data_IF_426834498849
#
_entry.id   IF_426834498849
#
_cell.length_a   1.000
_cell.length_b   1.000
_cell.length_c   1.000
_cell.angle_alpha   90.00
_cell.angle_beta   90.00
_cell.angle_gamma   90.00
#
_symmetry.space_group_name_H-M   'P 1'
#
loop_
_entity.id
_entity.type
_entity.pdbx_description
1 polymer ?
#
# COMPACT_ATOMS: atom_id res chain seq x y z
N UNK A 1 -61.09 -13.42 12.64
CA UNK A 1 -59.68 -14.01 13.36
C UNK A 1 -59.55 -15.45 13.45
N UNK A 2 -58.79 -15.84 12.46
CA UNK A 2 -58.11 -17.41 12.38
C UNK A 2 -56.78 -17.62 12.77
N UNK A 3 -56.58 -17.77 13.44
CA UNK A 3 -55.41 -18.40 14.33
C UNK A 3 -54.61 -19.17 13.61
N UNK A 4 -53.43 -18.97 13.00
CA UNK A 4 -52.41 -19.29 11.87
C UNK A 4 -51.39 -20.15 13.45
N UNK A 5 -52.37 -21.73 13.63
CA UNK A 5 -51.45 -22.39 14.50
C UNK A 5 -50.22 -22.79 14.29
N UNK A 6 -48.88 -22.57 14.57
CA UNK A 6 -47.62 -22.63 13.52
C UNK A 6 -47.14 -24.21 13.45
N UNK A 7 -47.72 -24.85 12.55
CA UNK A 7 -47.46 -25.92 11.97
C UNK A 7 -45.84 -25.91 12.20
N UNK A 8 -45.21 -26.62 12.63
CA UNK A 8 -43.70 -27.05 12.48
C UNK A 8 -43.18 -27.53 10.66
N UNK A 9 -42.55 -27.10 10.35
CA UNK A 9 -41.62 -27.25 8.95
C UNK A 9 -41.69 -28.68 8.52
N UNK A 10 -42.72 -29.59 7.87
CA UNK A 10 -42.20 -30.75 7.61
C UNK A 10 -41.57 -31.24 6.46
N UNK A 11 -40.60 -32.32 7.03
CA UNK A 11 -39.52 -32.41 5.78
C UNK A 11 -40.39 -33.40 4.76
N UNK A 12 -40.26 -33.29 3.96
CA UNK A 12 -40.82 -33.62 2.42
C UNK A 12 -39.74 -34.33 1.51
N UNK A 13 -40.30 -35.49 1.38
CA UNK A 13 -39.27 -35.84 0.11
C UNK A 13 -39.74 -35.92 -1.13
N UNK A 14 -38.76 -35.41 -2.37
CA UNK A 14 -39.21 -36.26 -3.68
C UNK A 14 -39.33 -37.06 -4.18
N UNK A 15 -40.65 -37.25 -4.57
CA UNK A 15 -40.44 -39.06 -5.19
C UNK A 15 -40.44 -39.18 -6.52
N UNK A 16 -41.09 -37.42 -7.41
CA UNK A 16 -40.92 -37.87 -8.82
C UNK A 16 -41.83 -36.52 -9.43
N UNK A 17 -42.05 -36.68 -10.81
CA UNK A 17 -42.58 -36.04 -11.38
C UNK A 17 -44.33 -36.60 -12.09
N UNK A 18 -45.61 -35.95 -11.74
CA UNK A 18 -46.59 -36.50 -12.60
C UNK A 18 -46.22 -36.57 -13.63
N UNK A 19 -47.12 -37.78 -14.33
CA UNK A 19 -47.05 -38.20 -16.07
C UNK A 19 -47.61 -37.17 -17.06
N UNK A 20 -48.00 -36.01 -16.28
CA UNK A 20 -48.38 -34.78 -17.05
C UNK A 20 -47.15 -33.25 -17.39
N UNK A 21 -46.33 -33.81 -16.53
CA UNK A 21 -44.95 -33.28 -16.04
C UNK A 21 -45.50 -31.66 -15.48
N UNK A 22 -46.52 -31.69 -15.14
CA UNK A 22 -46.28 -30.31 -14.51
C UNK A 22 -46.78 -30.15 -13.04
N UNK A 23 -46.38 -31.04 -12.14
CA UNK A 23 -46.11 -31.09 -10.75
C UNK A 23 -44.85 -32.09 -10.40
N UNK A 24 -44.15 -31.64 -9.04
CA UNK A 24 -43.20 -32.86 -8.28
C UNK A 24 -44.61 -33.35 -7.48
N UNK A 25 -44.07 -34.58 -7.21
CA UNK A 25 -44.81 -35.34 -6.34
C UNK A 25 -43.64 -35.32 -4.97
N UNK A 26 -44.27 -35.52 -3.96
CA UNK A 26 -43.49 -35.32 -2.53
C UNK A 26 -44.31 -36.02 -1.85
N UNK A 27 -43.54 -36.67 -1.11
CA UNK A 27 -43.90 -37.89 0.17
C UNK A 27 -43.70 -37.22 1.77
N UNK A 28 -44.08 -37.33 2.69
CA UNK A 28 -43.83 -36.91 4.30
C UNK A 28 -43.48 -38.54 4.69
N UNK A 29 -43.27 -38.69 5.69
CA UNK A 29 -42.77 -39.55 6.70
C UNK A 29 -43.87 -40.60 6.84
N UNK A 30 -45.04 -39.94 6.66
CA UNK A 30 -46.26 -40.86 7.30
C UNK A 30 -47.07 -41.46 6.15
N UNK A 31 -46.70 -41.03 4.31
CA UNK A 31 -46.40 -41.64 3.37
C UNK A 31 -47.95 -40.89 2.64
N UNK A 32 -47.66 -39.93 3.06
CA UNK A 32 -49.12 -38.85 2.54
C UNK A 32 -48.35 -37.95 1.52
N UNK A 33 -48.68 -38.39 0.04
CA UNK A 33 -48.41 -37.16 -0.87
C UNK A 33 -48.93 -35.85 -1.15
N UNK A 34 -47.86 -34.92 -1.48
CA UNK A 34 -48.38 -33.65 -1.74
C UNK A 34 -47.63 -33.52 -3.31
N UNK A 35 -48.60 -32.34 -3.92
CA UNK A 35 -48.05 -32.22 -5.19
C UNK A 35 -47.51 -30.48 -5.32
N UNK A 36 -46.27 -30.39 -5.98
CA UNK A 36 -46.42 -29.15 -6.18
C UNK A 36 -46.46 -28.70 -7.40
N UNK A 37 -46.90 -27.64 -8.08
CA UNK A 37 -46.73 -26.84 -9.30
C UNK A 37 -45.88 -26.32 -9.70
N UNK A 38 -44.99 -27.27 -10.85
CA UNK A 38 -43.80 -26.47 -11.38
C UNK A 38 -43.96 -25.35 -12.23
N UNK A 39 -44.02 -24.19 -11.30
CA UNK A 39 -43.96 -22.72 -11.88
C UNK A 39 -42.82 -22.37 -12.16
N UNK A 40 -42.42 -21.54 -13.21
CA UNK A 40 -41.46 -20.45 -13.43
C UNK A 40 -40.43 -19.71 -12.69
N UNK A 41 -41.26 -19.52 -11.27
CA UNK A 41 -40.55 -19.05 -10.21
C UNK A 41 -39.92 -20.18 -9.20
N UNK A 42 -40.81 -21.37 -9.86
CA UNK A 42 -39.78 -22.58 -8.68
C UNK A 42 -38.64 -22.84 -9.44
N UNK A 43 -38.91 -23.01 -10.77
CA UNK A 43 -37.63 -22.93 -11.80
C UNK A 43 -36.51 -22.18 -11.52
N UNK A 44 -36.99 -20.77 -11.26
CA UNK A 44 -36.05 -19.58 -11.03
C UNK A 44 -35.30 -19.89 -9.78
N UNK A 45 -36.31 -20.21 -8.60
CA UNK A 45 -35.58 -20.41 -7.52
C UNK A 45 -34.41 -21.45 -7.54
N UNK A 46 -34.69 -22.34 -7.70
CA UNK A 46 -34.08 -23.75 -8.18
C UNK A 46 -33.23 -23.67 -8.98
N UNK A 47 -32.93 -23.33 -9.77
CA UNK A 47 -32.33 -22.63 -10.55
C UNK A 47 -31.15 -21.38 -10.20
N UNK A 48 -31.32 -20.90 -9.29
CA UNK A 48 -30.57 -19.95 -8.36
C UNK A 48 -29.64 -20.38 -7.83
N UNK A 49 -28.30 -20.62 -8.34
CA UNK A 49 -26.91 -20.65 -7.37
C UNK A 49 -27.24 -20.56 -5.71
N UNK A 50 -27.64 -21.26 -4.99
CA UNK A 50 -28.10 -20.71 -3.34
C UNK A 50 -27.32 -20.13 -2.61
N UNK A 51 -27.88 -19.05 -2.74
CA UNK A 51 -27.37 -17.96 -0.90
C UNK A 51 -27.85 -19.08 -0.38
N UNK A 52 -27.14 -20.13 0.34
CA UNK A 52 -28.03 -20.76 1.04
C UNK A 52 -27.55 -19.77 2.10
N UNK A 53 -28.71 -19.94 3.03
CA UNK A 53 -28.69 -18.91 4.43
C UNK A 53 -27.70 -20.10 5.20
N UNK A 54 -26.12 -19.35 5.50
CA UNK A 54 -25.32 -20.00 5.90
C UNK A 54 -25.75 -19.56 7.33
N UNK A 55 -25.98 -20.61 7.69
CA UNK A 55 -25.59 -20.59 9.62
C UNK A 55 -24.09 -20.62 9.68
N UNK A 56 -24.64 -19.41 10.48
CA UNK A 56 -23.67 -18.88 11.62
C UNK A 56 -21.83 -19.09 11.01
N UNK A 57 -21.60 -19.36 9.59
CA UNK A 57 -20.04 -19.15 9.52
C UNK A 57 -19.57 -17.68 9.84
N UNK A 58 -18.88 -17.51 10.42
CA UNK A 58 -18.17 -16.20 10.70
C UNK A 58 -18.13 -15.16 9.56
N UNK A 59 -19.04 -14.65 9.04
CA UNK A 59 -18.49 -13.75 8.09
C UNK A 59 -17.44 -13.50 7.50
N UNK A 60 -17.13 -13.87 6.28
CA UNK A 60 -16.34 -13.34 6.03
C UNK A 60 -15.82 -11.79 5.73
N UNK A 61 -15.18 -11.50 6.96
CA UNK A 61 -14.97 -10.03 6.96
C UNK A 61 -14.07 -9.35 5.63
N UNK A 62 -13.47 -10.55 5.10
CA UNK A 62 -13.15 -9.73 3.77
C UNK A 62 -13.31 -10.49 2.65
N UNK A 63 -13.56 -9.64 1.37
CA UNK A 63 -13.53 -10.43 0.09
C UNK A 63 -12.09 -10.56 -0.22
N UNK A 64 -11.96 -11.68 -1.26
CA UNK A 64 -10.58 -11.30 -2.39
C UNK A 64 -10.41 -10.52 -2.94
N UNK A 65 -11.47 -9.45 -3.33
CA UNK A 65 -10.91 -7.94 -3.85
C UNK A 65 -10.56 -7.01 -2.58
N UNK A 66 -10.87 -7.26 -2.19
CA UNK A 66 -10.59 -6.71 -0.47
C UNK A 66 -9.29 -6.97 0.14
N UNK A 67 -8.98 -8.16 -0.11
CA UNK A 67 -7.18 -9.06 0.13
C UNK A 67 -6.28 -8.47 -1.13
N UNK A 68 -6.59 -8.28 -2.38
CA UNK A 68 -5.61 -7.86 -3.57
C UNK A 68 -5.38 -6.85 -3.45
N UNK A 69 -6.87 -5.47 -3.15
CA UNK A 69 -6.57 -4.35 -2.99
C UNK A 69 -5.47 -3.94 -1.85
N UNK A 70 -5.62 -5.01 -0.78
CA UNK A 70 -4.95 -4.20 0.33
C UNK A 70 -3.01 -4.62 0.54
N UNK A 71 -2.89 -5.76 -0.67
CA UNK A 71 -2.14 -6.62 -0.98
C UNK A 71 -1.12 -5.48 -1.96
N UNK A 72 -2.27 -4.67 -2.85
CA UNK A 72 -1.59 -3.81 -3.94
C UNK A 72 -1.16 -2.46 -3.08
N UNK A 73 -1.57 -2.07 -2.02
CA UNK A 73 -1.31 -0.82 -1.17
C UNK A 73 -0.37 -1.18 -0.40
N UNK A 74 0.42 -2.68 -0.29
CA UNK A 74 1.72 -2.43 0.80
C UNK A 74 1.22 -3.02 1.88
N UNK A 75 0.06 -3.03 2.13
CA UNK A 75 0.02 -4.31 3.15
C UNK A 75 0.43 -5.66 3.87
N UNK A 76 0.92 -5.98 5.05
CA UNK A 76 1.47 -7.23 5.15
C UNK A 76 0.66 -8.41 5.35
N UNK A 77 1.03 -9.36 4.56
CA UNK A 77 -0.10 -10.77 4.55
C UNK A 77 -0.47 -11.06 5.71
N UNK A 78 0.31 -10.64 7.44
CA UNK A 78 0.10 -11.53 8.29
C UNK A 78 -0.97 -10.41 8.79
N UNK A 79 -0.94 -8.31 8.53
CA UNK A 79 -1.99 -8.08 8.90
C UNK A 79 -3.35 -7.59 8.22
N UNK A 80 -3.38 -8.61 7.36
CA UNK A 80 -4.55 -8.72 6.16
C UNK A 80 -5.19 -9.98 6.67
N UNK A 81 -4.53 -11.13 7.47
CA UNK A 81 -5.09 -12.18 7.66
C UNK A 81 -5.60 -11.50 9.10
N UNK A 82 -5.22 -10.72 10.37
CA UNK A 82 -5.61 -10.32 11.45
C UNK A 82 -7.02 -9.62 11.06
N UNK A 83 -6.90 -8.65 10.14
CA UNK A 83 -8.29 -7.86 10.17
C UNK A 83 -9.30 -8.07 9.16
N UNK A 84 -8.84 -9.07 8.81
CA UNK A 84 -9.94 -10.54 7.85
C UNK A 84 -10.46 -11.20 8.63
N UNK A 85 -10.08 -11.57 9.71
CA UNK A 85 -9.84 -12.97 10.43
C UNK A 85 -9.60 -14.49 9.88
N UNK A 86 -8.85 -14.09 9.05
CA UNK A 86 -8.89 -15.13 7.79
C UNK A 86 -7.83 -15.91 8.14
N UNK A 87 -7.23 -17.16 7.62
CA UNK A 87 -5.71 -17.57 7.58
C UNK A 87 -4.68 -16.82 6.69
N UNK A 88 -3.68 -16.77 7.13
CA UNK A 88 -2.48 -15.94 6.23
C UNK A 88 -2.43 -16.89 4.93
N UNK A 89 -2.63 -18.46 5.05
CA UNK A 89 -2.59 -19.05 3.99
C UNK A 89 -3.65 -18.98 3.19
N UNK A 90 -4.53 -18.28 3.39
CA UNK A 90 -5.92 -17.89 2.34
C UNK A 90 -5.61 -16.78 1.62
N UNK A 91 -5.14 -16.21 2.61
CA UNK A 91 -3.74 -14.51 2.03
C UNK A 91 -3.47 -14.91 0.69
N UNK A 92 -2.24 -15.62 1.43
CA UNK A 92 -1.15 -16.03 0.14
C UNK A 92 -1.54 -16.73 -1.21
N UNK A 93 -2.71 -17.34 -1.30
CA UNK A 93 -3.17 -18.10 -1.79
C UNK A 93 -3.74 -17.19 -3.45
N UNK A 94 -3.93 -15.95 -2.57
CA UNK A 94 -4.65 -14.33 -3.56
C UNK A 94 -3.50 -13.83 -4.02
N UNK A 95 -2.13 -13.96 -3.08
CA UNK A 95 -1.34 -13.19 -3.07
C UNK A 95 -0.48 -12.81 -4.48
N UNK A 96 -0.20 -14.03 -5.18
CA UNK A 96 0.93 -14.74 -6.33
C UNK A 96 0.66 -13.61 -7.34
N UNK A 97 -0.50 -13.21 -7.71
CA UNK A 97 -0.82 -11.95 -9.15
C UNK A 97 -0.64 -10.94 -8.67
N UNK A 98 -1.03 -10.32 -7.25
CA UNK A 98 -0.33 -9.35 -7.29
C UNK A 98 0.94 -9.26 -7.02
N UNK A 99 1.75 -9.96 -6.16
CA UNK A 99 2.82 -9.70 -6.38
C UNK A 99 4.08 -9.85 -8.05
N UNK A 100 3.15 -10.55 -8.58
CA UNK A 100 3.90 -10.31 -10.38
C UNK A 100 3.60 -9.09 -10.56
N UNK A 101 2.45 -8.36 -10.32
CA UNK A 101 1.96 -7.33 -10.71
C UNK A 101 2.54 -6.10 -10.27
N UNK A 102 3.64 -6.12 -8.88
CA UNK A 102 4.29 -5.26 -8.59
C UNK A 102 5.93 -5.61 -8.63
N UNK A 103 6.35 -6.84 -9.01
CA UNK A 103 7.59 -6.93 -9.75
C UNK A 103 7.56 -6.37 -10.78
N UNK A 104 7.28 -6.03 -11.82
CA UNK A 104 6.47 -6.09 -13.11
C UNK A 104 6.26 -4.09 -13.33
N UNK A 105 5.37 -3.99 -12.57
CA UNK A 105 5.89 -2.40 -12.10
C UNK A 105 7.16 -1.77 -11.50
N UNK A 106 7.82 -2.28 -10.37
CA UNK A 106 9.19 -1.81 -10.48
C UNK A 106 9.90 -2.09 -11.74
N UNK A 107 9.73 -3.32 -12.52
CA UNK A 107 10.69 -3.60 -13.59
C UNK A 107 10.44 -2.38 -14.70
N UNK A 108 9.66 -1.96 -14.91
CA UNK A 108 9.04 -0.86 -16.00
C UNK A 108 9.02 0.90 -15.09
N UNK A 109 9.50 0.13 -14.24
CA UNK A 109 9.47 1.89 -13.39
C UNK A 109 11.02 2.15 -13.76
N UNK A 110 11.87 1.08 -13.34
CA UNK A 110 13.73 0.95 -13.56
C UNK A 110 14.37 1.00 -15.09
N UNK A 111 12.95 0.73 -16.20
CA UNK A 111 13.35 1.41 -17.80
C UNK A 111 13.09 2.23 -17.75
N UNK A 112 12.39 3.14 -17.12
CA UNK A 112 11.70 4.71 -17.45
C UNK A 112 12.96 5.54 -17.09
N UNK A 113 12.99 6.75 -18.10
CA UNK A 113 14.04 7.39 -18.22
C UNK A 113 12.91 8.74 -17.39
N UNK A 114 14.15 9.12 -16.27
CA UNK A 114 13.86 10.07 -15.27
C UNK A 114 13.44 11.37 -16.06
N UNK A 115 13.95 12.00 -16.84
CA UNK A 115 13.56 13.23 -17.68
C UNK A 115 13.24 12.72 -19.16
N UNK A 116 12.68 13.85 -19.90
CA UNK A 116 11.81 13.53 -21.41
C UNK A 116 13.19 13.85 -22.46
N UNK A 117 14.38 13.87 -22.21
CA UNK A 117 15.54 14.05 -22.94
C UNK A 117 16.24 12.75 -23.32
N UNK A 118 15.93 12.96 -24.27
CA UNK A 118 16.79 11.81 -25.25
C UNK A 118 18.16 11.15 -24.47
N UNK A 119 19.25 12.03 -23.88
CA UNK A 119 19.76 11.79 -22.72
C UNK A 119 19.76 11.09 -21.40
N UNK A 120 19.12 10.82 -20.88
CA UNK A 120 18.27 11.11 -19.76
C UNK A 120 18.83 9.40 -19.35
N UNK A 121 19.21 9.37 -18.03
CA UNK A 121 19.59 7.98 -17.72
C UNK A 121 17.55 7.08 -17.38
N UNK A 122 17.72 5.80 -17.24
CA UNK A 122 16.54 5.24 -16.32
C UNK A 122 16.55 5.14 -15.29
N UNK A 123 15.39 5.40 -14.02
CA UNK A 123 15.38 5.12 -13.14
C UNK A 123 16.67 4.47 -12.47
N UNK A 124 16.69 2.80 -12.96
CA UNK A 124 17.92 1.85 -12.88
C UNK A 124 19.39 2.21 -12.89
N UNK A 125 19.48 2.97 -14.13
CA UNK A 125 20.75 3.39 -14.36
C UNK A 125 21.44 4.98 -13.40
N UNK A 126 20.75 5.57 -12.97
CA UNK A 126 20.39 6.57 -11.67
C UNK A 126 20.61 5.70 -10.54
N UNK A 127 20.10 4.77 -9.68
CA UNK A 127 20.44 4.12 -8.50
C UNK A 127 21.95 3.75 -8.89
N UNK A 128 22.44 2.98 -9.57
CA UNK A 128 23.62 2.36 -10.03
C UNK A 128 24.34 2.98 -9.56
N UNK A 129 24.15 4.32 -10.84
CA UNK A 129 25.43 5.55 -10.91
C UNK A 129 25.53 6.60 -9.67
N UNK A 130 24.46 6.25 -8.57
CA UNK A 130 24.64 7.38 -7.46
C UNK A 130 25.24 6.35 -6.61
N UNK A 131 24.78 4.67 -6.54
CA UNK A 131 24.90 4.04 -5.24
C UNK A 131 26.34 3.20 -5.30
N UNK A 132 27.09 3.18 -6.44
CA UNK A 132 27.70 2.09 -6.95
C UNK A 132 29.44 2.98 -6.34
N UNK A 133 29.51 4.08 -6.62
CA UNK A 133 30.60 5.05 -5.52
C UNK A 133 30.70 5.39 -4.34
N UNK A 134 29.51 4.86 -3.76
CA UNK A 134 28.91 4.66 -2.17
C UNK A 134 29.80 2.97 -1.78
N UNK A 135 30.08 2.37 -2.60
CA UNK A 135 30.11 1.00 -2.28
C UNK A 135 29.19 -0.01 -2.09
N UNK A 136 28.13 0.25 -2.27
CA UNK A 136 26.73 -0.35 -2.49
C UNK A 136 26.52 -1.24 -3.46
N UNK A 137 26.62 -2.45 -3.32
CA UNK A 137 26.29 -3.91 -4.19
C UNK A 137 24.70 -3.98 -4.90
N UNK A 138 24.31 -3.71 -6.23
CA UNK A 138 23.14 -4.16 -6.22
C UNK A 138 21.98 -4.71 -5.91
N UNK A 139 22.67 -6.08 -5.44
CA UNK A 139 21.81 -7.04 -5.30
C UNK A 139 21.76 -7.07 -3.33
N UNK A 140 22.22 -6.09 -3.14
CA UNK A 140 21.71 -5.20 -1.62
C UNK A 140 20.65 -4.46 -1.54
N UNK A 141 20.26 -3.51 -2.86
CA UNK A 141 18.98 -2.27 -3.08
C UNK A 141 17.84 -3.91 -2.90
N UNK A 142 16.94 -2.90 -2.27
CA UNK A 142 15.59 -3.40 -2.50
C UNK A 142 14.28 -2.48 -2.70
N UNK A 143 13.62 -3.02 -3.90
CA UNK A 143 12.39 -2.73 -4.58
C UNK A 143 11.00 -2.81 -4.00
N UNK A 144 10.26 -1.48 -3.69
CA UNK A 144 8.99 -2.42 -3.01
C UNK A 144 7.74 -1.20 -3.96
N UNK A 145 7.10 -2.01 -4.09
CA UNK A 145 6.21 -0.89 -4.82
C UNK A 145 4.17 -1.19 -4.23
N UNK A 146 3.71 0.21 -4.20
CA UNK A 146 2.37 0.09 -3.78
C UNK A 146 1.53 1.07 -3.92
N UNK A 147 0.04 0.59 -4.44
CA UNK A 147 -0.52 1.41 -5.52
C UNK A 147 -1.49 2.02 -4.16
N UNK A 148 -1.37 3.59 -4.80
CA UNK A 148 -2.52 4.45 -4.53
C UNK A 148 -3.47 4.90 -4.86
N UNK A 149 -4.39 5.10 -4.30
CA UNK A 149 -6.18 5.14 -4.54
C UNK A 149 -6.18 6.09 -5.47
N UNK A 150 -5.25 6.85 -6.17
CA UNK A 150 -5.46 7.48 -7.36
C UNK A 150 -4.53 6.65 -8.65
N UNK A 151 -4.32 5.35 -8.56
CA UNK A 151 -4.36 4.29 -9.70
C UNK A 151 -2.46 4.87 -9.80
N UNK A 152 -1.33 5.18 -9.70
CA UNK A 152 -0.62 5.93 -9.44
C UNK A 152 0.34 4.75 -8.38
N UNK A 153 1.74 4.56 -8.76
CA UNK A 153 1.99 3.53 -7.89
C UNK A 153 3.60 4.26 -7.02
N UNK A 154 3.63 4.22 -5.81
CA UNK A 154 4.59 4.08 -5.10
C UNK A 154 6.24 3.34 -5.19
N UNK A 155 6.90 4.25 -5.47
CA UNK A 155 8.41 3.37 -5.29
C UNK A 155 9.08 3.22 -4.45
N UNK A 156 9.39 2.42 -3.50
CA UNK A 156 10.29 2.55 -2.27
C UNK A 156 11.54 1.87 -3.19
N UNK A 157 12.89 2.44 -3.04
CA UNK A 157 14.01 1.92 -3.16
C UNK A 157 15.03 1.89 -1.93
N UNK A 158 15.09 1.09 -1.01
CA UNK A 158 15.64 0.82 0.20
C UNK A 158 17.15 0.27 -0.37
N UNK A 159 17.74 1.25 0.48
CA UNK A 159 19.56 0.37 0.48
C UNK A 159 20.47 0.55 1.37
N UNK A 160 21.63 0.06 1.70
CA UNK A 160 22.73 0.31 2.83
C UNK A 160 23.60 1.40 2.72
N UNK A 161 23.16 2.43 4.10
CA UNK A 161 23.85 3.53 4.31
C UNK A 161 24.52 3.36 5.50
N UNK A 162 25.43 4.54 5.62
CA UNK A 162 26.53 4.73 7.08
C UNK A 162 25.52 4.51 7.89
N UNK A 163 24.78 5.37 8.13
CA UNK A 163 23.71 5.57 9.49
C UNK A 163 22.12 3.80 9.78
N UNK A 164 22.74 3.23 8.44
CA UNK A 164 21.76 2.00 8.44
C UNK A 164 20.83 2.02 7.28
N UNK A 165 19.83 2.09 6.81
CA UNK A 165 19.35 2.04 5.85
C UNK A 165 18.69 3.47 4.95
N UNK A 166 18.80 3.78 4.02
CA UNK A 166 18.49 4.88 3.03
C UNK A 166 17.33 4.53 2.42
N UNK A 167 16.58 5.42 1.92
CA UNK A 167 15.66 5.35 1.20
C UNK A 167 15.36 6.42 0.12
N UNK A 168 14.65 6.09 -0.85
CA UNK A 168 14.56 6.83 -2.22
C UNK A 168 12.92 6.32 -2.45
N UNK A 169 12.45 7.43 -2.62
CA UNK A 169 10.57 7.40 -2.78
C UNK A 169 10.40 7.88 -4.40
N UNK A 170 9.55 7.31 -5.22
CA UNK A 170 9.35 7.76 -6.33
C UNK A 170 7.52 7.51 -6.39
N UNK A 171 6.78 8.27 -7.23
CA UNK A 171 5.70 8.01 -7.56
C UNK A 171 5.80 7.84 -8.88
N UNK A 172 5.16 6.62 -9.21
CA UNK A 172 4.61 6.37 -10.74
C UNK A 172 3.79 6.23 -11.27
N UNK A 173 3.49 6.92 -12.83
CA UNK A 173 2.29 6.88 -13.43
C UNK A 173 2.67 5.94 -14.68
N UNK A 174 2.10 4.76 -14.54
CA UNK A 174 2.79 3.27 -15.09
C UNK A 174 1.54 3.97 -16.69
N UNK A 175 1.08 4.35 -16.81
CA UNK A 175 0.62 4.58 -18.10
C UNK A 175 0.83 5.64 -19.15
N UNK A 176 1.35 6.65 -18.08
CA UNK A 176 2.16 7.67 -18.62
C UNK A 176 3.73 7.54 -18.79
N UNK A 177 4.11 6.58 -18.24
CA UNK A 177 5.17 6.20 -17.82
C UNK A 177 6.49 7.60 -17.37
N UNK A 178 5.70 7.95 -16.49
CA UNK A 178 6.69 8.78 -15.87
C UNK A 178 6.36 9.09 -14.47
N UNK A 179 8.26 9.25 -13.84
CA UNK A 179 8.60 9.50 -12.29
C UNK A 179 8.83 10.86 -11.91
N UNK A 180 8.12 11.01 -10.45
CA UNK A 180 7.96 12.13 -10.19
C UNK A 180 8.74 11.81 -8.01
N UNK A 181 9.98 12.29 -7.94
CA UNK A 181 10.70 12.40 -7.03
C UNK A 181 9.58 12.69 -5.66
N UNK A 182 9.80 12.05 -4.35
CA UNK A 182 8.64 11.95 -3.62
C UNK A 182 9.31 12.76 -2.63
N UNK A 183 10.79 12.33 -2.05
CA UNK A 183 11.51 12.36 -0.78
C UNK A 183 12.88 12.86 -1.25
N UNK A 184 13.71 13.57 -0.63
CA UNK A 184 14.95 14.13 -1.13
C UNK A 184 15.85 12.93 -0.97
N UNK A 185 15.90 12.01 -1.31
CA UNK A 185 16.70 10.79 -1.38
C UNK A 185 16.29 9.86 -2.27
N UNK A 186 15.43 10.45 -2.98
CA UNK A 186 15.00 10.12 -4.94
C UNK A 186 15.36 11.47 -5.15
N UNK A 187 15.09 12.70 -4.95
CA UNK A 187 15.79 13.87 -5.66
C UNK A 187 17.24 13.70 -5.96
N UNK A 188 17.61 13.54 -4.99
CA UNK A 188 19.19 13.19 -4.75
C UNK A 188 19.94 11.95 -5.89
N UNK A 189 18.89 10.70 -5.90
CA UNK A 189 19.09 10.25 -6.73
C UNK A 189 19.12 10.43 -8.06
N UNK A 190 17.85 10.47 -8.80
CA UNK A 190 17.41 11.67 -9.94
C UNK A 190 18.54 12.63 -10.46
N UNK A 191 19.32 13.36 -9.70
CA UNK A 191 20.08 14.50 -9.97
C UNK A 191 19.00 15.72 -9.82
N UNK A 192 17.84 15.79 -9.09
CA UNK A 192 17.40 17.18 -9.29
C UNK A 192 18.47 17.68 -7.96
N UNK A 193 18.06 19.23 -8.55
CA UNK A 193 18.79 19.87 -7.52
C UNK A 193 17.88 20.15 -6.20
N UNK A 194 18.20 20.03 -5.02
CA UNK A 194 17.43 20.31 -3.77
C UNK A 194 17.40 21.98 -4.16
N UNK A 195 16.06 21.67 -3.61
CA UNK A 195 15.22 23.39 -3.65
C UNK A 195 16.37 24.20 -2.39
N UNK A 196 17.14 25.16 -3.50
CA UNK A 196 18.18 25.65 -1.91
C UNK A 196 17.05 26.59 -0.90
N UNK A 197 17.10 26.53 0.56
CA UNK A 197 16.37 26.40 1.51
C UNK A 197 16.11 28.42 0.92
N UNK A 198 14.90 28.84 1.09
CA UNK A 198 14.54 30.38 0.91
C UNK A 198 16.06 31.34 1.89
N UNK A 199 16.83 31.99 1.07
CA UNK A 199 17.55 32.65 1.84
C UNK A 199 16.93 33.56 2.59
N UNK A 200 16.94 33.49 3.95
CA UNK A 200 17.28 34.12 4.84
C UNK A 200 18.13 35.85 4.54
N UNK A 201 17.30 36.68 3.67
CA UNK A 201 17.75 37.41 3.71
C UNK A 201 17.28 38.15 5.64
N UNK A 202 18.66 38.25 6.36
CA UNK A 202 18.49 38.86 7.07
C UNK A 202 18.33 40.32 6.68
N UNK A 203 17.02 41.07 6.58
CA UNK A 203 16.63 41.99 6.07
C UNK A 203 17.56 43.07 7.70
N UNK A 204 19.15 43.28 6.88
CA UNK A 204 19.56 44.79 7.78
C UNK A 204 18.88 46.11 7.05
N UNK A 205 17.96 46.47 7.67
CA UNK A 205 17.38 47.80 6.94
C UNK A 205 18.46 48.85 7.57
N UNK A 206 19.28 49.12 6.84
CA UNK A 206 20.48 50.40 6.76
C UNK A 206 18.92 51.48 6.38
N UNK A 207 18.66 51.84 8.08
CA UNK A 207 18.72 52.70 8.50
C UNK A 207 19.22 54.53 7.81
N UNK A 208 19.11 54.55 6.75
CA UNK A 208 19.52 56.06 6.10
C UNK A 208 19.52 57.38 6.86
N UNK A 209 19.34 57.58 7.81
CA UNK A 209 18.68 58.52 8.20
C UNK A 209 19.38 59.45 9.61
N UNK A 210 20.54 60.25 9.18
CA UNK A 210 20.90 61.20 9.91
C UNK A 210 22.13 61.37 10.84
N UNK A 211 23.10 61.53 10.79
CA UNK A 211 24.36 62.51 11.85
C UNK A 211 24.48 62.05 12.80
N UNK A 212 25.13 61.61 13.27
CA UNK A 212 26.52 62.12 14.63
C UNK A 212 27.63 61.47 14.83
N UNK A 213 29.23 62.18 14.44
CA UNK A 213 30.23 61.41 14.96
C UNK A 213 30.18 60.87 16.14
N UNK A 214 30.31 59.59 16.72
CA UNK A 214 30.77 58.53 17.46
C UNK A 214 31.63 57.63 16.90
N UNK A 215 32.71 58.03 17.71
CA UNK A 215 34.25 56.72 17.43
C UNK A 215 33.80 55.53 18.00
N UNK A 216 34.20 54.43 16.92
CA UNK A 216 33.87 53.01 17.39
C UNK A 216 34.56 52.78 18.78
N UNK A 217 33.86 52.04 19.63
CA UNK A 217 35.08 51.57 20.36
C UNK A 217 35.75 50.73 19.95
N UNK A 218 37.35 50.40 20.55
CA UNK A 218 38.41 49.55 20.68
C UNK A 218 37.69 48.36 21.31
N UNK A 219 37.84 47.04 20.75
CA UNK A 219 38.23 45.80 21.16
C UNK A 219 39.60 45.75 22.22
N UNK A 220 39.24 45.33 23.31
CA UNK A 220 40.27 45.49 24.09
C UNK A 220 40.77 43.63 23.86
N UNK A 221 41.61 42.88 23.56
CA UNK A 221 42.05 41.53 23.50
C UNK A 221 42.13 41.62 25.33
N UNK A 222 41.82 40.64 25.91
CA UNK A 222 41.64 40.10 27.20
C UNK A 222 42.74 39.05 27.16
N UNK A 223 43.75 39.17 27.21
CA UNK A 223 44.75 37.59 27.36
C UNK A 223 44.37 36.72 28.59
N UNK A 224 43.71 35.49 28.69
CA UNK A 224 43.84 34.60 29.51
C UNK A 224 45.26 33.92 30.05
N UNK A 225 45.59 33.91 30.93
CA UNK A 225 46.79 33.36 31.25
C UNK A 225 46.25 32.16 32.01
N UNK A 226 47.61 31.55 31.41
CA UNK A 226 47.11 29.20 31.95
C UNK A 226 47.81 30.24 33.46
N UNK A 227 47.31 29.06 34.25
CA UNK A 227 47.86 28.75 35.64
C UNK A 227 47.64 27.28 35.71
N UNK A 228 48.88 27.05 35.19
CA UNK A 228 49.74 25.67 35.92
C UNK A 228 49.77 25.73 36.92
N UNK A 229 49.41 24.76 38.15
CA UNK A 229 49.43 24.31 38.96
C UNK A 229 49.95 23.24 39.39
N UNK A 230 51.29 22.75 39.43
CA UNK A 230 51.80 21.67 40.33
C UNK A 230 51.32 21.49 41.18
N UNK A 231 51.19 20.06 41.78
CA UNK A 231 51.33 19.08 42.85
C UNK A 231 52.17 18.25 43.20
N UNK A 232 53.21 18.35 43.83
CA UNK A 232 54.58 17.38 44.10
C UNK A 232 53.49 16.55 45.31
N UNK A 233 54.00 15.58 44.89
CA UNK A 233 54.25 14.71 46.37
C UNK A 233 53.74 14.39 47.39
N UNK A 234 53.01 13.06 48.31
CA UNK A 234 53.55 12.30 49.20
C UNK A 234 53.00 11.25 48.92
#
# INVERSE_FOLDING_TARGET
MSENEGQEPRDLRLIGRTEDGTHLELSDRDGSTFHVRISDTLRATINQPRLMPVADEPQEVMTIKEIQRRLRAGESMESIAQLGNISIEKVERFAGPVLQERTFIISQAEKTSLRKDSHSLTLGDAVQQRLAPLGVAMDLVQWNASRKDDGTWLLVCSYPNRDGLGNATWSFDSSKRTLASVDDGARWISGEEQPKPPRQENGFVANTGGGDHREPPRLVAVRSEEHTSELQSH
#
